data_IF_718167673859
#
_entry.id   IF_718167673859
#
_cell.length_a   1.000
_cell.length_b   1.000
_cell.length_c   1.000
_cell.angle_alpha   90.00
_cell.angle_beta   90.00
_cell.angle_gamma   90.00
#
_symmetry.space_group_name_H-M   'P 1'
#
loop_
_entity.id
_entity.type
_entity.pdbx_description
1 polymer ?
#
# COMPACT_ATOMS: atom_id res chain seq x y z
N UNK A 1 -6.02 5.61 11.45
CA UNK A 1 -6.34 4.87 10.31
C UNK A 1 -6.80 5.22 9.34
N UNK A 2 -5.83 5.55 8.42
CA UNK A 2 -6.57 6.71 7.13
C UNK A 2 -7.72 6.48 6.33
N UNK A 3 -8.71 7.42 6.38
CA UNK A 3 -9.66 7.51 5.39
C UNK A 3 -9.67 7.25 4.01
N UNK A 4 -8.54 7.47 3.47
CA UNK A 4 -8.80 6.34 2.27
C UNK A 4 -8.41 4.95 1.97
N UNK A 5 -8.04 4.51 3.02
CA UNK A 5 -8.05 2.80 2.59
C UNK A 5 -9.47 2.42 3.45
N UNK A 6 -10.17 3.07 4.07
CA UNK A 6 -11.40 2.56 4.80
C UNK A 6 -12.43 2.75 3.86
N UNK A 7 -12.41 3.74 3.06
CA UNK A 7 -13.06 3.93 1.75
C UNK A 7 -12.93 2.92 0.42
N UNK A 8 -11.51 2.75 0.06
CA UNK A 8 -11.31 1.51 -0.64
C UNK A 8 -11.26 -0.02 0.17
N UNK A 9 -11.49 -0.45 0.89
CA UNK A 9 -11.88 -1.62 1.61
C UNK A 9 -13.39 -2.07 1.81
N UNK A 10 -14.37 -0.50 1.91
CA UNK A 10 -15.81 -0.30 1.95
C UNK A 10 -16.43 -0.57 0.24
N UNK A 11 -15.53 0.14 -0.48
CA UNK A 11 -15.97 -0.06 -1.86
C UNK A 11 -16.11 -1.39 -2.03
N UNK A 12 -15.54 -2.24 -1.93
CA UNK A 12 -15.24 -3.45 -2.18
C UNK A 12 -17.01 -4.65 -2.13
N UNK A 13 -17.49 -3.96 -1.15
CA UNK A 13 -18.94 -4.70 -0.71
C UNK A 13 -19.60 -4.15 -1.35
N UNK A 14 -20.02 -3.20 -2.25
CA UNK A 14 -21.18 -2.26 -2.92
C UNK A 14 -21.27 -3.16 -4.24
N UNK A 15 -22.57 -3.94 -4.69
CA UNK A 15 -22.58 -4.44 -6.26
C UNK A 15 -21.84 -3.36 -7.26
N UNK A 16 -21.11 -3.81 -8.17
CA UNK A 16 -20.65 -3.27 -9.45
C UNK A 16 -19.21 -2.07 -8.64
N UNK A 17 -18.77 -2.06 -7.89
CA UNK A 17 -18.02 -1.28 -6.71
C UNK A 17 -16.36 -1.95 -7.70
N UNK A 18 -16.41 -3.68 -7.56
CA UNK A 18 -15.56 -3.79 -7.84
C UNK A 18 -14.92 -3.75 -9.65
N UNK A 19 -15.89 -3.66 -10.32
CA UNK A 19 -15.79 -2.87 -12.12
C UNK A 19 -14.94 -1.77 -11.91
N UNK A 20 -15.23 -0.44 -11.07
CA UNK A 20 -14.67 0.41 -10.54
C UNK A 20 -13.42 0.73 -10.49
N UNK A 21 -13.31 -0.18 -9.15
CA UNK A 21 -12.22 -0.47 -8.87
C UNK A 21 -10.95 -0.96 -9.47
N UNK A 22 -11.40 -2.06 -10.23
CA UNK A 22 -10.31 -2.26 -11.66
C UNK A 22 -10.22 -1.57 -12.69
N UNK A 23 -11.23 -0.52 -13.04
CA UNK A 23 -10.78 0.38 -13.63
C UNK A 23 -10.30 1.74 -13.61
N UNK A 24 -9.84 1.99 -12.12
CA UNK A 24 -9.08 2.83 -11.49
C UNK A 24 -7.84 2.12 -11.36
N UNK A 25 -7.54 1.05 -10.95
CA UNK A 25 -6.30 0.01 -11.23
C UNK A 25 -5.44 -0.40 -12.09
N UNK A 26 -6.80 -0.16 -13.25
CA UNK A 26 -6.04 -0.06 -15.00
C UNK A 26 -5.15 0.71 -15.28
N UNK A 27 -5.82 2.06 -14.85
CA UNK A 27 -5.11 3.31 -15.31
C UNK A 27 -3.51 3.30 -14.75
N UNK A 28 -2.87 2.63 -13.51
CA UNK A 28 -1.50 2.29 -13.21
C UNK A 28 -1.01 1.69 -14.40
N UNK A 29 -0.06 1.98 -14.78
CA UNK A 29 0.60 0.53 -15.94
C UNK A 29 1.76 -0.16 -14.88
N UNK A 30 1.75 -1.45 -15.41
CA UNK A 30 2.94 -2.31 -15.13
C UNK A 30 4.55 -1.46 -15.23
N UNK A 31 5.26 -1.77 -14.33
CA UNK A 31 6.46 -0.96 -14.15
C UNK A 31 6.07 0.29 -13.98
N UNK A 32 5.06 1.41 -14.28
CA UNK A 32 5.03 2.57 -13.93
C UNK A 32 5.56 2.88 -12.17
N UNK A 33 5.96 4.18 -12.18
CA UNK A 33 6.44 4.72 -10.83
C UNK A 33 5.13 5.54 -10.25
N UNK A 34 4.33 5.39 -9.31
CA UNK A 34 3.53 6.01 -8.81
C UNK A 34 3.64 6.97 -7.04
N UNK A 35 3.12 7.57 -6.72
CA UNK A 35 3.39 7.80 -5.57
C UNK A 35 2.47 7.47 -4.74
N UNK A 36 2.25 7.12 -3.42
CA UNK A 36 1.86 6.36 -2.58
C UNK A 36 0.83 7.39 -1.63
N UNK A 37 -0.28 6.95 -1.82
CA UNK A 37 -1.12 8.28 -1.28
C UNK A 37 -1.96 8.10 -0.22
N UNK A 38 -1.82 6.83 0.53
CA UNK A 38 -2.07 6.48 1.91
C UNK A 38 -1.35 5.76 3.09
N UNK A 39 -1.49 5.50 4.51
CA UNK A 39 -0.64 5.09 5.27
C UNK A 39 0.56 6.00 5.48
N UNK A 40 1.52 5.27 6.34
CA UNK A 40 2.48 5.77 6.72
C UNK A 40 3.99 5.84 5.48
N UNK A 41 4.23 5.54 4.37
CA UNK A 41 4.63 5.19 3.05
C UNK A 41 3.84 6.61 2.45
N UNK A 42 3.23 7.32 2.60
CA UNK A 42 2.31 8.31 1.89
C UNK A 42 3.42 9.02 1.54
N UNK A 43 3.43 9.30 0.08
CA UNK A 43 4.31 10.53 -0.35
C UNK A 43 4.97 10.12 -0.95
N UNK A 44 5.92 8.99 -0.54
CA UNK A 44 7.11 7.87 -1.23
C UNK A 44 6.90 7.33 -2.61
N UNK A 45 7.75 7.14 -3.62
CA UNK A 45 7.52 6.96 -4.95
C UNK A 45 7.36 5.87 -5.11
N UNK A 46 6.65 4.55 -5.16
CA UNK A 46 6.58 2.99 -5.52
C UNK A 46 6.65 2.62 -7.12
N UNK A 47 7.15 1.85 -7.44
CA UNK A 47 7.03 0.91 -8.65
C UNK A 47 6.36 0.20 -9.05
N UNK A 48 5.22 0.16 -9.74
CA UNK A 48 4.11 -1.35 -9.57
C UNK A 48 4.50 -2.15 -10.40
N UNK A 49 3.91 -3.31 -9.69
CA UNK A 49 4.45 -4.55 -10.48
C UNK A 49 3.23 -5.26 -10.17
N UNK A 50 2.72 -5.97 -10.93
CA UNK A 50 1.50 -7.05 -10.67
C UNK A 50 2.19 -8.53 -9.80
N UNK A 51 3.37 -9.06 -9.99
CA UNK A 51 4.20 -9.83 -9.36
C UNK A 51 3.79 -9.68 -7.60
N UNK A 52 3.91 -7.95 -7.16
CA UNK A 52 3.39 -8.36 -5.69
C UNK A 52 2.13 -8.29 -5.20
N UNK A 53 1.75 -7.98 -3.97
CA UNK A 53 0.58 -7.67 -3.12
C UNK A 53 -0.69 -6.93 -4.11
N UNK A 54 -1.05 -6.85 -4.17
CA UNK A 54 -1.95 -5.43 -4.35
C UNK A 54 -2.33 -5.13 -3.04
N UNK A 55 -1.98 -3.52 -3.31
CA UNK A 55 -1.99 -2.90 -2.37
C UNK A 55 -1.20 -1.86 -1.75
N UNK A 56 0.41 -2.24 -2.64
CA UNK A 56 1.63 -1.68 -1.85
C UNK A 56 1.75 -0.27 -2.63
N UNK A 57 1.28 -0.42 -3.67
CA UNK A 57 1.09 1.45 -4.64
C UNK A 57 0.23 2.00 -3.54
N UNK A 58 -0.62 1.63 -3.51
CA UNK A 58 -1.14 2.38 -2.74
C UNK A 58 -1.40 2.87 -1.04
N UNK A 59 -0.11 1.78 -0.83
CA UNK A 59 0.17 2.41 0.40
C UNK A 59 -0.46 1.98 1.69
N UNK A 60 -1.35 0.87 1.88
CA UNK A 60 -2.86 0.34 2.09
C UNK A 60 -2.61 -0.92 2.76
N UNK A 61 -1.31 -1.00 2.70
CA UNK A 61 -0.59 -2.91 2.81
C UNK A 61 -0.51 -2.82 4.31
N UNK A 62 -1.11 -3.98 5.46
CA UNK A 62 -1.01 -4.07 6.97
C UNK A 62 -0.64 -2.80 7.51
N UNK A 63 -1.59 -1.81 7.61
CA UNK A 63 -1.82 -0.53 8.01
C UNK A 63 -1.21 -0.20 9.10
N UNK A 64 -1.81 -1.20 10.36
CA UNK A 64 -1.73 -1.12 11.45
C UNK A 64 -0.44 -1.90 11.99
N UNK A 65 0.29 -2.84 11.27
CA UNK A 65 1.78 -3.01 11.13
C UNK A 65 2.75 -2.36 10.88
N UNK A 66 2.22 -0.57 9.90
CA UNK A 66 2.81 0.05 9.36
C UNK A 66 3.13 1.22 10.38
N UNK A 67 1.93 1.22 10.85
CA UNK A 67 1.75 2.54 12.48
C UNK A 67 2.48 1.62 13.48
N UNK A 68 2.45 0.37 13.99
CA UNK A 68 3.43 -0.38 14.77
C UNK A 68 4.85 -0.17 14.20
N UNK A 69 5.21 0.01 13.88
CA UNK A 69 6.47 -0.04 13.11
C UNK A 69 7.13 1.82 13.28
N UNK A 70 6.23 2.64 12.17
CA UNK A 70 6.77 3.93 12.50
C UNK A 70 6.58 4.53 13.94
N UNK A 71 5.36 3.89 14.98
CA UNK A 71 5.57 4.22 16.78
C UNK A 71 7.13 3.70 17.61
N UNK A 72 7.48 2.42 17.26
CA UNK A 72 8.16 1.33 18.14
C UNK A 72 9.67 2.13 17.37
N UNK A 73 9.46 1.72 16.24
CA UNK A 73 11.30 2.02 15.74
C UNK A 73 11.79 3.31 15.84
N UNK A 74 12.73 3.68 16.19
CA UNK A 74 14.12 4.50 16.61
C UNK A 74 15.08 4.61 15.82
N UNK A 75 15.59 6.18 15.35
CA UNK A 75 17.27 5.94 14.83
C UNK A 75 18.15 4.90 15.49
N UNK A 76 19.06 4.42 14.83
CA UNK A 76 19.40 3.39 15.16
C UNK A 76 18.94 2.06 15.83
N UNK A 77 18.13 1.90 15.66
CA UNK A 77 17.51 0.66 15.65
C UNK A 77 17.92 -0.61 14.30
N UNK A 78 17.97 -1.47 14.61
CA UNK A 78 18.43 -2.20 13.64
C UNK A 78 16.47 -3.31 13.36
N UNK A 79 16.07 -3.03 11.95
CA UNK A 79 15.35 -3.60 11.32
C UNK A 79 15.06 -4.84 10.77
N UNK A 80 14.82 -6.32 10.89
CA UNK A 80 14.97 -7.24 9.56
C UNK A 80 13.46 -7.98 9.23
N UNK A 81 13.59 -7.67 7.43
CA UNK A 81 12.26 -7.68 7.25
C UNK A 81 12.29 -8.71 6.37
N UNK A 82 12.40 -10.14 7.07
CA UNK A 82 12.79 -11.48 7.12
C UNK A 82 11.34 -11.96 6.16
N UNK A 83 11.87 -12.50 4.79
CA UNK A 83 11.06 -12.86 3.98
C UNK A 83 10.64 -11.58 3.03
N UNK A 84 11.23 -10.24 2.93
CA UNK A 84 10.68 -9.32 2.09
C UNK A 84 10.19 -9.99 1.01
N UNK A 85 9.49 -9.37 0.30
CA UNK A 85 8.99 -9.44 -0.93
C UNK A 85 9.15 -9.12 -1.86
N UNK A 86 8.51 -7.67 -1.80
CA UNK A 86 8.74 -6.20 -2.48
C UNK A 86 9.61 -5.60 -2.04
N UNK A 87 10.24 -5.62 -0.31
CA UNK A 87 10.64 -4.64 -0.07
C UNK A 87 9.58 -3.14 0.44
N UNK A 88 8.40 -3.56 0.80
CA UNK A 88 7.69 -2.74 1.32
C UNK A 88 8.32 -1.37 2.22
N UNK A 89 8.29 -2.60 3.26
CA UNK A 89 8.71 -2.36 4.91
C UNK A 89 9.93 -1.82 4.75
N UNK A 90 10.82 -1.50 3.51
CA UNK A 90 12.37 -1.42 3.79
C UNK A 90 12.88 -0.22 2.74
#
# INVERSE_FOLDING_TARGET
MDIKAKIISGAGKIPGGDKFLRAIARRYKEGSVVRIGAGEAKGLLWQRSHRYVNGYWLGIYELELQACIANELKAGDIFFDIGANAGFFL
#
